data_IF_544829917848
#
_entry.id   IF_544829917848
#
_cell.length_a   1.000
_cell.length_b   1.000
_cell.length_c   1.000
_cell.angle_alpha   90.00
_cell.angle_beta   90.00
_cell.angle_gamma   90.00
#
_symmetry.space_group_name_H-M   'P 1'
#
loop_
_entity.id
_entity.type
_entity.pdbx_description
1 polymer ?
#
# COMPACT_ATOMS: atom_id res chain seq x y z
N UNK A 1 42.26 -11.65 69.44
CA UNK A 1 41.46 -12.22 68.26
C UNK A 1 40.34 -12.69 68.82
N UNK A 2 39.14 -11.64 68.45
CA UNK A 2 37.92 -12.12 68.58
C UNK A 2 36.61 -11.65 67.10
N UNK A 3 35.97 -12.05 66.66
CA UNK A 3 35.46 -11.45 65.06
C UNK A 3 34.20 -10.77 65.41
N UNK A 4 33.82 -9.86 64.46
CA UNK A 4 32.60 -9.05 64.29
C UNK A 4 31.66 -9.96 63.59
N UNK A 5 30.85 -9.90 64.42
CA UNK A 5 29.09 -10.47 64.04
C UNK A 5 28.44 -9.23 62.92
N UNK A 6 28.34 -9.40 61.51
CA UNK A 6 27.53 -8.96 60.73
C UNK A 6 26.16 -9.28 60.66
N UNK A 7 25.12 -8.70 61.36
CA UNK A 7 23.86 -8.66 61.10
C UNK A 7 23.50 -8.28 59.56
N UNK A 8 23.18 -9.15 58.67
CA UNK A 8 22.38 -9.34 57.14
C UNK A 8 20.99 -9.00 57.89
N UNK A 9 20.35 -8.21 57.04
CA UNK A 9 19.33 -7.38 56.97
C UNK A 9 18.60 -8.10 55.56
N UNK A 10 17.08 -9.10 55.23
CA UNK A 10 17.33 -8.74 54.07
C UNK A 10 15.83 -8.03 53.81
N UNK A 11 16.71 -7.55 52.40
CA UNK A 11 15.66 -6.74 51.79
C UNK A 11 14.86 -7.39 50.94
N UNK A 12 13.72 -7.16 51.74
CA UNK A 12 12.62 -8.32 50.90
C UNK A 12 11.99 -7.03 49.38
N UNK A 13 12.43 -6.85 48.20
CA UNK A 13 12.14 -6.25 47.17
C UNK A 13 10.13 -7.01 46.91
N UNK A 14 9.42 -6.35 46.68
CA UNK A 14 8.26 -6.51 46.31
C UNK A 14 8.26 -5.87 44.92
N UNK A 15 8.36 -7.20 44.13
CA UNK A 15 8.00 -6.99 42.88
C UNK A 15 6.34 -6.94 42.22
N UNK A 16 5.81 -5.57 42.30
CA UNK A 16 4.41 -4.89 41.93
C UNK A 16 4.89 -5.29 40.27
N UNK A 17 3.72 -6.32 40.33
CA UNK A 17 3.48 -7.06 38.81
C UNK A 17 2.17 -5.83 38.66
N UNK A 18 2.46 -5.09 37.84
CA UNK A 18 1.20 -4.76 37.36
C UNK A 18 0.77 -4.91 36.38
N UNK A 19 -0.58 -5.83 36.38
CA UNK A 19 -1.65 -6.10 35.55
C UNK A 19 -1.79 -5.07 34.48
N UNK A 20 -1.24 -4.44 33.64
CA UNK A 20 -1.99 -3.58 32.86
C UNK A 20 -2.88 -4.02 32.21
N UNK A 21 -3.94 -3.48 32.83
CA UNK A 21 -5.64 -3.95 32.34
C UNK A 21 -5.60 -3.78 30.66
N UNK A 22 -5.17 -4.40 29.52
CA UNK A 22 -5.55 -4.47 28.61
C UNK A 22 -7.03 -3.54 28.16
N UNK A 23 -6.93 -3.21 27.34
CA UNK A 23 -8.21 -2.04 27.17
C UNK A 23 -9.43 -2.43 26.64
N UNK A 24 -10.51 -2.08 27.69
CA UNK A 24 -11.74 -2.92 26.94
C UNK A 24 -12.84 -2.23 26.45
N UNK A 25 -13.58 -2.40 25.54
CA UNK A 25 -14.58 -1.14 24.97
C UNK A 25 -15.81 -1.53 24.99
N UNK A 26 -16.10 -0.54 25.63
CA UNK A 26 -17.59 -0.94 25.69
C UNK A 26 -18.89 -0.27 25.45
N UNK A 27 -18.33 0.89 24.37
CA UNK A 27 -19.24 2.08 23.50
C UNK A 27 -17.80 2.57 22.55
N UNK A 28 -18.72 2.98 21.79
CA UNK A 28 -18.09 3.37 20.39
C UNK A 28 -17.36 5.21 20.98
N UNK A 29 -16.70 5.47 20.45
CA UNK A 29 -15.20 6.70 20.80
C UNK A 29 -16.56 7.60 19.80
N UNK A 30 -16.46 9.19 20.21
CA UNK A 30 -17.47 10.42 20.01
C UNK A 30 -16.97 10.67 18.54
N UNK A 31 -17.55 10.60 17.11
CA UNK A 31 -17.40 10.16 15.75
C UNK A 31 -16.40 9.31 15.14
N UNK A 32 -16.71 8.00 15.94
CA UNK A 32 -15.71 6.56 15.46
C UNK A 32 -16.67 6.60 14.26
N UNK A 33 -17.57 6.49 13.96
CA UNK A 33 -18.40 6.06 12.38
C UNK A 33 -17.87 7.69 11.58
N UNK A 34 -17.02 8.55 11.51
CA UNK A 34 -16.40 9.26 10.46
C UNK A 34 -14.71 8.79 10.42
N UNK A 35 -15.04 7.82 9.79
CA UNK A 35 -13.10 7.58 8.82
C UNK A 35 -12.46 8.57 8.63
N UNK A 36 -13.06 9.51 8.04
CA UNK A 36 -12.53 10.45 7.25
C UNK A 36 -13.16 12.27 7.85
N UNK A 37 -13.33 12.16 9.11
CA UNK A 37 -13.97 13.68 9.68
C UNK A 37 -15.54 14.15 8.88
N UNK A 38 -15.10 15.08 8.57
CA UNK A 38 -16.38 15.44 7.23
C UNK A 38 -16.09 15.07 5.95
N UNK A 39 -14.90 15.05 5.47
CA UNK A 39 -15.00 14.19 4.10
C UNK A 39 -15.70 12.96 3.96
N UNK A 40 -15.91 12.24 5.43
CA UNK A 40 -16.61 10.66 5.50
C UNK A 40 -17.85 10.91 4.72
N UNK A 41 -17.65 9.64 3.74
CA UNK A 41 -18.73 9.03 2.71
C UNK A 41 -19.83 8.63 3.21
N UNK A 42 -21.04 8.17 3.12
CA UNK A 42 -22.34 7.41 3.29
C UNK A 42 -22.22 6.12 2.65
N UNK A 43 -21.95 5.60 1.89
CA UNK A 43 -21.89 4.52 0.73
C UNK A 43 -21.21 3.50 0.83
N UNK A 44 -22.15 2.09 0.65
CA UNK A 44 -21.90 0.72 1.47
C UNK A 44 -22.05 -0.08 0.35
N UNK A 45 -22.54 0.43 -1.10
CA UNK A 45 -22.76 -0.63 -2.15
C UNK A 45 -21.13 -0.81 -3.01
N UNK A 46 -21.27 -1.60 -4.38
CA UNK A 46 -20.16 -1.44 -4.87
C UNK A 46 -19.63 -0.15 -5.85
N UNK A 47 -20.07 0.92 -4.86
CA UNK A 47 -19.57 2.04 -5.89
C UNK A 47 -18.89 2.66 -4.04
N UNK A 48 -18.92 2.51 -3.50
CA UNK A 48 -18.41 3.16 -1.76
C UNK A 48 -17.20 3.95 -1.82
N UNK A 49 -15.95 3.03 -2.96
CA UNK A 49 -15.08 3.96 -3.13
C UNK A 49 -14.86 4.71 -4.26
N UNK A 50 -15.77 5.02 -4.62
CA UNK A 50 -15.88 6.06 -5.97
C UNK A 50 -16.50 7.32 -5.55
N UNK A 51 -16.85 7.74 -4.47
CA UNK A 51 -17.42 8.93 -4.27
C UNK A 51 -16.28 10.12 -3.80
N UNK A 52 -16.78 11.65 -4.64
CA UNK A 52 -16.02 12.37 -4.13
C UNK A 52 -16.10 12.35 -2.19
N UNK A 53 -15.26 13.01 -1.47
CA UNK A 53 -15.33 13.68 -0.20
C UNK A 53 -16.28 14.30 0.07
N UNK A 54 -16.90 14.21 0.94
CA UNK A 54 -18.68 14.52 1.59
C UNK A 54 -18.47 16.16 1.74
N UNK A 55 -17.35 17.12 2.18
CA UNK A 55 -17.45 18.41 2.19
C UNK A 55 -17.17 19.06 0.98
N UNK A 56 -17.01 18.04 -0.10
CA UNK A 56 -16.48 18.74 -1.38
C UNK A 56 -17.95 20.00 -1.93
N UNK A 57 -17.58 20.84 -2.24
CA UNK A 57 -18.68 22.26 -2.48
C UNK A 57 -18.55 21.71 -3.87
N UNK A 58 -20.03 21.90 -4.24
CA UNK A 58 -20.63 21.32 -5.17
C UNK A 58 -19.90 21.88 -6.97
N UNK A 59 -19.37 22.83 -6.96
CA UNK A 59 -18.73 23.50 -7.92
C UNK A 59 -17.30 22.64 -7.94
N UNK A 60 -16.56 22.53 -6.72
CA UNK A 60 -15.27 21.34 -7.05
C UNK A 60 -15.41 19.57 -7.38
N UNK A 61 -17.15 19.22 -7.22
CA UNK A 61 -17.73 17.94 -7.71
C UNK A 61 -17.52 17.53 -9.41
N UNK A 62 -17.55 18.83 -10.27
CA UNK A 62 -17.04 19.03 -11.42
C UNK A 62 -15.80 18.90 -11.84
N UNK A 63 -14.83 19.18 -11.06
CA UNK A 63 -13.29 19.12 -11.25
C UNK A 63 -13.07 17.73 -11.11
N UNK A 64 -13.68 17.28 -9.69
CA UNK A 64 -13.08 15.82 -9.31
C UNK A 64 -14.07 14.73 -10.81
N UNK A 65 -15.11 15.33 -11.73
CA UNK A 65 -15.72 14.28 -12.36
C UNK A 65 -14.90 14.41 -13.75
N UNK A 66 -13.90 15.61 -13.71
CA UNK A 66 -12.67 15.91 -14.91
C UNK A 66 -12.11 15.07 -14.43
N UNK A 67 -11.34 14.92 -13.29
CA UNK A 67 -10.35 13.80 -13.18
C UNK A 67 -10.32 12.17 -13.05
N UNK A 68 -11.25 12.15 -12.46
CA UNK A 68 -12.35 10.19 -12.82
C UNK A 68 -12.38 10.01 -14.49
N UNK A 69 -13.14 11.35 -15.22
CA UNK A 69 -12.49 10.95 -16.68
C UNK A 69 -11.01 10.54 -17.03
N UNK A 70 -10.51 11.17 -16.61
CA UNK A 70 -8.72 11.03 -17.26
C UNK A 70 -8.47 9.53 -16.46
N UNK A 71 -9.40 9.16 -15.55
CA UNK A 71 -8.61 7.92 -14.31
C UNK A 71 -9.30 6.62 -14.96
N UNK A 72 -10.34 7.16 -15.61
CA UNK A 72 -11.29 5.59 -15.80
C UNK A 72 -11.17 5.33 -17.37
N UNK A 73 -11.18 6.36 -18.18
CA UNK A 73 -11.28 6.85 -19.77
C UNK A 73 -9.83 5.89 -20.17
N UNK A 74 -9.60 4.94 -21.32
CA UNK A 74 -8.70 4.36 -21.70
C UNK A 74 -7.95 5.69 -22.64
N UNK A 75 -6.03 5.38 -22.58
CA UNK A 75 -4.84 6.20 -23.58
C UNK A 75 -5.08 5.35 -24.43
N UNK A 76 -5.05 5.54 -25.76
CA UNK A 76 -5.17 5.27 -27.08
C UNK A 76 -3.64 5.51 -27.44
N UNK A 77 -3.27 4.31 -28.42
CA UNK A 77 -2.02 4.30 -28.81
C UNK A 77 -1.97 5.15 -30.33
N UNK A 78 -0.71 6.06 -29.99
CA UNK A 78 -0.60 6.70 -30.88
C UNK A 78 -0.14 6.45 -32.26
N UNK A 79 -0.18 7.34 -33.51
CA UNK A 79 -0.93 8.39 -33.69
C UNK A 79 -2.51 8.56 -33.20
N UNK A 80 -2.75 9.33 -32.54
CA UNK A 80 -4.50 9.33 -32.05
C UNK A 80 -5.20 10.46 -32.88
N UNK A 81 -6.51 10.29 -33.53
CA UNK A 81 -7.14 12.04 -33.49
C UNK A 81 -7.68 12.10 -32.29
N UNK A 82 -7.51 11.15 -31.14
CA UNK A 82 -8.24 12.00 -29.60
C UNK A 82 -6.98 12.51 -28.83
N UNK A 83 -6.82 13.95 -29.43
CA UNK A 83 -5.77 14.46 -29.12
C UNK A 83 -5.18 14.33 -27.16
N UNK A 84 -6.82 14.82 -26.55
CA UNK A 84 -6.15 14.24 -25.00
C UNK A 84 -6.22 13.30 -24.30
N UNK A 85 -5.89 12.25 -25.22
CA UNK A 85 -5.75 11.16 -24.41
C UNK A 85 -4.49 10.24 -25.53
N UNK A 86 -3.97 10.74 -26.58
CA UNK A 86 -3.04 10.01 -27.39
C UNK A 86 -1.59 10.02 -27.09
N UNK A 87 -1.17 8.64 -27.19
CA UNK A 87 0.00 8.43 -26.34
C UNK A 87 0.65 7.40 -25.80
N UNK A 88 -0.45 6.38 -25.45
CA UNK A 88 -0.65 5.23 -24.99
C UNK A 88 0.90 4.70 -25.31
N UNK A 89 1.86 4.23 -24.28
CA UNK A 89 3.32 4.02 -24.41
C UNK A 89 3.28 2.64 -25.24
N UNK A 90 4.33 2.59 -25.98
CA UNK A 90 4.83 0.93 -26.56
C UNK A 90 4.87 0.12 -25.89
N UNK A 91 5.35 -0.08 -24.73
CA UNK A 91 5.35 -1.05 -23.77
C UNK A 91 4.62 -0.49 -22.36
N UNK A 92 3.37 -1.16 -22.01
CA UNK A 92 2.65 -1.21 -21.21
C UNK A 92 2.25 -1.80 -20.33
N UNK A 93 1.58 -1.66 -18.88
CA UNK A 93 0.97 -3.22 -18.25
C UNK A 93 -0.76 -2.76 -18.16
N UNK A 94 -1.47 -1.42 -18.19
CA UNK A 94 -2.52 -1.04 -18.68
C UNK A 94 -2.61 0.36 -19.79
N UNK A 95 -3.84 0.46 -20.10
CA UNK A 95 -4.23 1.84 -20.54
C UNK A 95 -5.36 3.30 -19.63
N UNK A 96 -5.49 2.16 -18.38
CA UNK A 96 -6.35 3.16 -17.50
C UNK A 96 -5.92 3.05 -16.50
N UNK A 97 -6.00 3.95 -15.21
CA UNK A 97 -5.50 3.91 -14.06
C UNK A 97 -6.95 2.46 -13.21
N UNK A 98 -8.24 3.06 -13.73
CA UNK A 98 -9.07 2.20 -13.28
C UNK A 98 -8.82 0.71 -13.44
N UNK A 99 -8.28 0.15 -14.54
CA UNK A 99 -7.91 -1.20 -14.77
C UNK A 99 -7.03 -1.48 -13.41
N UNK A 100 -6.19 -1.32 -12.99
CA UNK A 100 -5.36 -1.53 -12.01
C UNK A 100 -6.13 -1.47 -10.34
N UNK A 101 -6.87 -0.14 -10.69
CA UNK A 101 -7.87 -0.10 -8.97
C UNK A 101 -9.13 -0.10 -9.61
N UNK A 102 -9.68 -1.40 -9.54
CA UNK A 102 -10.90 -1.77 -9.95
C UNK A 102 -11.78 -0.93 -9.08
N UNK A 103 -12.68 0.32 -9.73
CA UNK A 103 -14.10 1.17 -9.09
C UNK A 103 -13.02 1.33 -8.09
N UNK A 104 -12.14 1.99 -8.29
CA UNK A 104 -11.15 3.01 -6.87
C UNK A 104 -10.78 2.05 -5.73
N UNK A 105 -11.13 0.57 -6.06
CA UNK A 105 -10.55 -0.24 -4.93
C UNK A 105 -9.31 -0.75 -5.29
N UNK A 106 -8.92 -2.80 -5.19
CA UNK A 106 -7.95 -3.26 -4.90
C UNK A 106 -7.91 -3.62 -6.04
N UNK A 107 -7.09 -4.17 -6.76
CA UNK A 107 -6.28 -5.50 -7.82
C UNK A 107 -6.74 -6.38 -7.15
N UNK A 108 -5.82 -7.57 -8.18
CA UNK A 108 -6.10 -8.81 -7.73
C UNK A 108 -4.62 -9.27 -8.86
N UNK A 109 -4.10 -10.82 -8.54
CA UNK A 109 -3.78 -11.08 -9.17
C UNK A 109 -4.02 -12.15 -10.43
N UNK A 110 -3.61 -12.20 -12.14
CA UNK A 110 -3.81 -12.92 -12.79
C UNK A 110 -4.74 -13.79 -12.36
N UNK A 111 -6.03 -14.34 -13.35
CA UNK A 111 -6.17 -15.77 -13.03
C UNK A 111 -5.93 -16.73 -14.18
N UNK A 112 -5.96 -18.03 -14.11
CA UNK A 112 -5.21 -19.00 -14.95
C UNK A 112 -5.40 -18.58 -16.63
N UNK A 113 -6.36 -18.00 -16.88
CA UNK A 113 -6.90 -17.63 -18.73
C UNK A 113 -6.74 -16.13 -18.46
N UNK A 114 -5.57 -15.62 -17.65
CA UNK A 114 -5.99 -14.22 -17.65
C UNK A 114 -5.15 -13.76 -19.09
N UNK A 115 -5.33 -13.02 -19.71
CA UNK A 115 -4.36 -12.33 -21.51
C UNK A 115 -3.15 -11.69 -20.86
N UNK A 116 -3.36 -11.05 -19.90
CA UNK A 116 -1.93 -10.13 -18.77
C UNK A 116 -2.31 -10.04 -17.43
N UNK A 117 -1.71 -9.53 -16.90
CA UNK A 117 -1.61 -9.39 -15.06
C UNK A 117 -1.89 -7.85 -15.02
N UNK A 118 -3.19 -7.10 -15.69
CA UNK A 118 -3.36 -5.82 -15.61
C UNK A 118 -3.60 -5.25 -14.19
N UNK A 119 -3.89 -5.76 -13.15
CA UNK A 119 -3.79 -4.88 -11.89
C UNK A 119 -3.21 -5.80 -11.05
N UNK A 120 -1.87 -6.32 -11.18
CA UNK A 120 -0.90 -7.06 -10.49
C UNK A 120 0.49 -6.67 -11.32
N UNK A 121 1.03 -5.91 -10.64
CA UNK A 121 2.70 -5.17 -11.38
C UNK A 121 3.59 -6.29 -11.20
N UNK A 122 4.82 -6.22 -11.69
CA UNK A 122 5.98 -7.28 -11.22
C UNK A 122 6.94 -6.15 -11.56
N UNK A 123 7.79 -5.20 -10.21
CA UNK A 123 9.00 -5.04 -9.99
C UNK A 123 10.32 -5.58 -10.10
N UNK A 124 11.08 -5.37 -11.08
CA UNK A 124 12.36 -5.67 -11.26
C UNK A 124 13.75 -4.96 -11.15
N UNK A 125 14.60 -5.14 -10.62
CA UNK A 125 16.00 -4.61 -10.17
C UNK A 125 16.49 -5.60 -9.92
N UNK A 126 18.03 -5.30 -9.79
CA UNK A 126 19.07 -6.40 -9.40
C UNK A 126 20.31 -6.00 -8.01
N UNK A 127 21.01 -6.75 -7.28
CA UNK A 127 21.69 -6.19 -6.18
C UNK A 127 22.14 -5.02 -6.20
N UNK A 128 22.31 -4.05 -5.44
CA UNK A 128 23.18 -3.03 -5.45
C UNK A 128 24.68 -2.86 -5.29
N UNK A 129 25.35 -2.41 -5.52
CA UNK A 129 26.81 -2.43 -5.53
C UNK A 129 26.70 -1.01 -4.95
N UNK A 130 28.56 -1.01 -4.28
CA UNK A 130 28.99 0.26 -3.37
C UNK A 130 29.05 1.41 -4.56
N UNK A 131 28.93 1.17 -6.12
CA UNK A 131 29.32 2.16 -6.69
C UNK A 131 27.95 3.16 -7.13
N UNK A 132 26.80 2.36 -7.22
CA UNK A 132 25.03 2.55 -7.28
C UNK A 132 25.06 3.23 -5.72
N UNK A 133 25.49 3.67 -5.50
CA UNK A 133 25.40 4.71 -4.14
C UNK A 133 24.54 6.00 -4.14
N UNK A 134 24.68 6.71 -5.15
CA UNK A 134 24.55 7.98 -5.55
C UNK A 134 23.29 7.74 -6.15
N UNK A 135 23.11 6.48 -6.83
CA UNK A 135 21.73 6.27 -7.58
C UNK A 135 20.36 5.99 -7.20
N UNK A 136 20.90 5.49 -5.89
CA UNK A 136 19.92 4.57 -4.68
C UNK A 136 19.62 5.97 -4.04
N UNK A 137 19.87 6.68 -4.00
CA UNK A 137 19.47 8.08 -3.42
C UNK A 137 18.09 8.97 -4.19
N UNK A 138 17.97 8.35 -5.26
CA UNK A 138 17.48 9.19 -6.54
C UNK A 138 16.47 8.47 -7.13
N UNK A 139 16.84 6.55 -7.34
CA UNK A 139 15.81 6.01 -7.82
C UNK A 139 15.12 5.01 -7.08
N UNK A 140 16.17 5.05 -5.80
CA UNK A 140 15.80 3.85 -4.73
C UNK A 140 16.14 2.44 -5.09
N UNK A 141 16.20 1.95 -6.69
CA UNK A 141 16.49 0.69 -6.84
C UNK A 141 17.87 0.76 -8.35
N UNK A 142 18.66 -0.03 -8.06
CA UNK A 142 19.47 -0.58 -9.47
C UNK A 142 18.06 -1.21 -10.42
N UNK A 143 17.82 -0.67 -11.38
CA UNK A 143 16.65 -1.19 -12.78
C UNK A 143 17.31 -2.61 -13.14
N UNK A 144 17.06 -3.36 -13.73
CA UNK A 144 17.40 -4.41 -14.20
C UNK A 144 17.74 -3.86 -15.88
N UNK A 145 18.72 -4.57 -16.39
CA UNK A 145 19.22 -3.69 -17.10
C UNK A 145 18.56 -3.85 -18.52
N UNK A 146 17.67 -5.16 -18.72
CA UNK A 146 17.12 -5.34 -19.98
C UNK A 146 15.66 -4.67 -20.34
N UNK A 147 15.09 -4.96 -18.53
CA UNK A 147 13.38 -4.76 -18.42
C UNK A 147 13.02 -3.43 -17.59
N UNK A 148 14.37 -2.81 -17.30
CA UNK A 148 13.87 -1.65 -16.46
C UNK A 148 13.64 -1.81 -15.17
N UNK A 149 12.71 -1.16 -14.08
CA UNK A 149 12.45 -1.45 -13.22
C UNK A 149 11.02 -2.21 -12.88
N UNK A 150 10.00 -2.70 -13.75
CA UNK A 150 9.12 -3.03 -13.95
C UNK A 150 8.69 -3.56 -15.51
N UNK A 151 8.54 -4.87 -14.92
CA UNK A 151 7.97 -5.45 -16.22
C UNK A 151 6.64 -5.40 -16.97
N UNK A 152 6.76 -5.39 -18.34
CA UNK A 152 5.63 -4.76 -19.24
C UNK A 152 5.02 -5.42 -20.11
N UNK A 153 3.79 -6.49 -19.91
CA UNK A 153 3.27 -7.75 -19.98
C UNK A 153 2.45 -7.60 -21.41
N UNK A 154 2.13 -5.99 -21.64
CA UNK A 154 1.76 -5.48 -22.91
C UNK A 154 2.35 -5.02 -23.50
N UNK A 155 2.00 -4.63 -25.19
CA UNK A 155 2.79 -3.94 -26.04
C UNK A 155 1.62 -3.14 -27.07
N UNK A 156 2.11 -2.32 -27.57
CA UNK A 156 1.55 -2.16 -28.75
C UNK A 156 1.50 -2.45 -30.13
N UNK A 157 0.97 -2.79 -31.57
CA UNK A 157 1.37 -3.01 -32.25
C UNK A 157 2.13 -2.83 -32.80
N UNK A 158 3.32 -4.20 -33.63
CA UNK A 158 4.33 -4.21 -33.69
C UNK A 158 5.51 -3.89 -32.83
N UNK A 159 4.96 -3.96 -31.26
CA UNK A 159 6.62 -4.20 -30.44
C UNK A 159 6.23 -5.52 -29.82
N UNK A 160 7.01 -6.02 -29.06
CA UNK A 160 6.90 -7.25 -28.44
C UNK A 160 6.82 -7.00 -27.07
N UNK A 161 5.67 -7.48 -26.40
CA UNK A 161 5.86 -7.52 -25.09
C UNK A 161 6.82 -7.99 -24.31
N UNK A 162 7.20 -7.50 -23.00
CA UNK A 162 8.14 -8.09 -22.55
C UNK A 162 8.14 -9.08 -21.99
N UNK A 163 7.19 -9.77 -21.35
CA UNK A 163 6.97 -11.20 -21.09
C UNK A 163 5.47 -11.33 -20.80
N UNK A 164 5.14 -12.64 -20.14
CA UNK A 164 3.69 -12.90 -19.76
C UNK A 164 4.04 -13.71 -18.27
N UNK A 165 3.30 -12.94 -17.34
CA UNK A 165 3.23 -13.33 -15.60
C UNK A 165 1.72 -14.02 -15.17
N UNK A 166 2.34 -14.81 -14.34
CA UNK A 166 1.63 -15.59 -14.11
C UNK A 166 1.89 -16.39 -12.70
N UNK A 167 0.86 -16.51 -11.42
CA UNK A 167 1.11 -17.29 -10.30
C UNK A 167 0.40 -18.57 -10.11
N UNK A 168 1.61 -19.01 -9.50
CA UNK A 168 1.05 -20.70 -8.96
C UNK A 168 0.96 -20.70 -7.65
N UNK A 169 0.62 -21.51 -6.57
CA UNK A 169 0.19 -21.08 -5.41
C UNK A 169 0.51 -22.38 -4.72
N UNK A 170 1.64 -22.74 -3.91
CA UNK A 170 1.49 -23.65 -2.68
C UNK A 170 0.71 -23.41 -1.42
N UNK A 171 -0.09 -24.33 -1.27
CA UNK A 171 -0.38 -24.87 0.72
C UNK A 171 0.59 -24.31 1.86
N UNK A 172 0.46 -23.33 2.54
CA UNK A 172 1.32 -23.72 3.96
C UNK A 172 0.06 -23.58 5.25
N UNK A 173 -0.09 -25.25 5.83
CA UNK A 173 -1.06 -25.22 6.81
C UNK A 173 -0.39 -24.76 8.31
N UNK A 174 -1.47 -23.79 8.95
CA UNK A 174 -1.23 -22.92 9.46
C UNK A 174 -2.38 -23.51 11.19
N UNK A 175 -1.99 -23.86 12.49
CA UNK A 175 -2.97 -24.54 12.94
C UNK A 175 -3.12 -23.60 14.39
N UNK A 176 -4.57 -23.50 14.59
CA UNK A 176 -4.31 -22.56 15.81
C UNK A 176 -5.10 -23.62 17.22
N UNK A 177 -4.79 -22.69 18.06
CA UNK A 177 -4.46 -23.90 19.50
C UNK A 177 -6.04 -24.07 20.06
N UNK A 178 -6.97 -24.13 19.39
CA UNK A 178 -8.49 -24.85 19.81
C UNK A 178 -7.94 -26.29 18.50
N UNK A 179 -6.80 -26.43 17.63
CA UNK A 179 -6.85 -27.54 16.62
C UNK A 179 -7.50 -26.93 15.12
N UNK A 180 -7.86 -25.81 15.30
CA UNK A 180 -8.69 -25.38 13.74
C UNK A 180 -7.40 -25.69 12.59
N UNK A 181 -7.60 -25.60 11.36
CA UNK A 181 -6.03 -25.49 10.37
C UNK A 181 -7.02 -24.69 9.52
N UNK A 182 -6.55 -23.63 8.61
CA UNK A 182 -6.28 -23.19 7.95
C UNK A 182 -5.05 -22.97 6.96
N UNK A 183 -5.35 -22.91 5.31
CA UNK A 183 -4.58 -23.22 4.70
C UNK A 183 -4.18 -22.46 3.82
N UNK A 184 -3.27 -21.45 4.16
CA UNK A 184 -2.78 -20.82 3.38
C UNK A 184 -2.08 -20.75 1.98
N UNK A 185 -1.75 -19.88 1.09
CA UNK A 185 -1.52 -19.39 -0.12
C UNK A 185 -0.13 -18.63 -0.34
N UNK A 186 1.27 -19.77 -0.52
CA UNK A 186 2.30 -19.05 -0.68
C UNK A 186 2.24 -19.08 -2.35
N UNK A 187 2.42 -18.18 -2.64
CA UNK A 187 2.42 -17.24 -4.15
C UNK A 187 4.23 -18.20 -4.91
N UNK A 188 3.75 -18.50 -5.85
CA UNK A 188 5.48 -18.37 -7.20
C UNK A 188 4.88 -17.54 -7.99
N UNK A 189 5.75 -17.15 -8.55
CA UNK A 189 5.92 -16.05 -10.05
C UNK A 189 6.53 -16.89 -10.90
N UNK A 190 5.50 -16.74 -11.79
CA UNK A 190 6.46 -17.04 -13.02
C UNK A 190 6.10 -16.24 -14.14
N UNK A 191 7.57 -16.14 -14.62
CA UNK A 191 7.63 -15.15 -15.68
C UNK A 191 8.00 -16.33 -17.17
N UNK A 192 7.57 -16.11 -17.94
CA UNK A 192 7.71 -16.42 -19.57
C UNK A 192 7.66 -15.59 -20.89
N UNK A 193 8.03 -16.59 -22.20
CA UNK A 193 8.03 -15.85 -23.63
C UNK A 193 8.77 -13.87 -22.99
N UNK A 194 9.98 -14.35 -22.92
CA UNK A 194 10.76 -13.04 -22.83
C UNK A 194 11.10 -12.50 -23.95
N UNK A 195 10.42 -11.23 -24.28
CA UNK A 195 10.58 -10.48 -25.49
C UNK A 195 11.67 -10.43 -25.95
N UNK A 196 12.73 -9.72 -25.64
CA UNK A 196 14.32 -8.87 -25.25
C UNK A 196 15.01 -9.79 -24.89
N UNK A 197 15.71 -11.28 -24.96
CA UNK A 197 16.49 -12.23 -24.68
C UNK A 197 16.46 -12.48 -22.87
N UNK A 198 17.20 -12.85 -22.43
CA UNK A 198 17.46 -13.65 -20.83
C UNK A 198 17.73 -12.01 -19.82
N UNK A 199 16.97 -12.52 -18.70
CA UNK A 199 17.40 -11.30 -17.62
C UNK A 199 18.54 -11.55 -17.01
N UNK A 200 18.95 -10.58 -16.23
CA UNK A 200 20.42 -10.51 -15.68
C UNK A 200 20.03 -11.85 -14.70
N UNK A 201 20.80 -12.77 -14.27
CA UNK A 201 20.80 -13.91 -13.38
C UNK A 201 20.71 -13.58 -11.93
N UNK A 202 20.73 -12.38 -11.65
CA UNK A 202 20.76 -11.68 -10.55
C UNK A 202 19.51 -10.91 -9.82
N UNK A 203 18.07 -10.73 -11.25
CA UNK A 203 17.42 -10.16 -11.19
C UNK A 203 16.29 -10.51 -9.86
N UNK A 204 15.86 -9.82 -9.14
CA UNK A 204 14.90 -9.26 -8.10
C UNK A 204 13.53 -8.97 -8.31
N UNK A 205 12.71 -9.78 -7.87
CA UNK A 205 11.12 -9.28 -8.34
C UNK A 205 10.38 -9.42 -7.00
N UNK A 206 9.76 -7.87 -7.26
CA UNK A 206 8.47 -7.56 -6.18
C UNK A 206 7.13 -7.18 -6.74
N UNK A 207 6.35 -8.08 -6.37
CA UNK A 207 4.56 -9.05 -6.82
C UNK A 207 4.24 -7.69 -5.86
N UNK A 208 3.25 -6.69 -6.97
CA UNK A 208 2.21 -5.56 -5.94
C UNK A 208 1.09 -5.65 -6.70
N UNK A 209 0.03 -5.94 -5.68
CA UNK A 209 -1.34 -5.56 -6.45
C UNK A 209 -1.74 -3.78 -6.04
N UNK A 210 -2.51 -3.60 -7.15
CA UNK A 210 -2.83 -2.16 -6.71
C UNK A 210 -4.23 -2.09 -5.71
N UNK A 211 -3.12 -1.13 -4.57
CA UNK A 211 -3.69 -0.70 -3.42
C UNK A 211 -5.25 0.38 -3.83
N UNK A 212 -6.22 -0.09 -2.66
CA UNK A 212 -7.66 0.94 -2.94
C UNK A 212 -6.90 1.97 -3.06
N UNK A 213 -7.61 3.12 -3.57
CA UNK A 213 -7.64 4.97 -3.93
C UNK A 213 -8.11 5.58 -3.27
N UNK A 214 -8.65 5.12 -1.68
CA UNK A 214 -9.77 6.05 -0.61
C UNK A 214 -8.60 6.74 -0.03
N UNK A 215 -8.89 8.03 0.36
CA UNK A 215 -8.53 8.43 1.39
C UNK A 215 -7.03 9.07 1.62
N UNK A 216 -6.47 9.11 0.07
CA UNK A 216 -5.13 9.45 -0.02
C UNK A 216 -4.55 11.09 -0.09
N UNK A 217 -5.45 11.93 -0.22
CA UNK A 217 -5.42 13.02 0.11
C UNK A 217 -5.11 13.56 1.71
N UNK A 218 -5.80 12.81 2.52
CA UNK A 218 -5.78 12.95 3.80
C UNK A 218 -4.87 11.96 4.47
N UNK A 219 -4.14 10.70 3.64
CA UNK A 219 -2.86 10.33 4.29
C UNK A 219 -1.99 11.76 4.13
N UNK A 220 -1.74 12.14 2.80
CA UNK A 220 -1.30 13.29 2.50
C UNK A 220 -0.92 14.49 3.34
N UNK A 221 -1.84 14.65 4.11
CA UNK A 221 -2.19 15.83 4.47
C UNK A 221 -1.71 15.21 5.82
N UNK A 222 -1.24 14.60 6.46
CA UNK A 222 -0.98 13.94 7.93
C UNK A 222 0.07 14.91 7.99
N UNK A 223 0.74 15.31 9.17
CA UNK A 223 2.43 16.50 9.03
C UNK A 223 3.34 14.99 9.33
N UNK A 224 4.29 15.62 8.54
CA UNK A 224 5.83 14.71 8.77
C UNK A 224 6.04 14.15 10.25
N UNK A 225 5.96 15.48 11.18
CA UNK A 225 6.19 14.95 12.56
C UNK A 225 5.19 14.22 13.26
N UNK A 226 3.70 14.05 12.71
CA UNK A 226 3.19 13.18 13.74
C UNK A 226 3.53 11.75 13.21
N UNK A 227 4.03 11.34 12.04
CA UNK A 227 4.14 10.16 11.60
C UNK A 227 5.95 9.64 11.97
N UNK A 228 6.76 10.49 11.94
CA UNK A 228 8.31 10.41 12.42
C UNK A 228 8.24 10.01 14.18
N UNK A 229 6.88 10.62 15.04
CA UNK A 229 6.73 10.59 15.87
C UNK A 229 6.49 9.48 16.91
N UNK A 230 5.73 8.71 15.58
CA UNK A 230 6.02 6.85 15.90
C UNK A 230 7.08 5.98 15.66
N UNK A 231 8.15 6.60 14.90
CA UNK A 231 8.81 5.81 14.76
C UNK A 231 10.24 5.12 15.67
N UNK A 232 10.31 4.35 15.66
CA UNK A 232 11.06 3.46 16.71
C UNK A 232 12.48 2.67 15.77
N UNK A 233 13.42 3.46 15.29
CA UNK A 233 14.12 2.16 14.41
C UNK A 233 15.05 1.54 15.02
N UNK A 234 14.99 1.31 16.09
CA UNK A 234 16.03 1.09 17.22
C UNK A 234 15.93 0.30 18.41
N UNK A 235 14.42 0.01 18.42
CA UNK A 235 13.63 -0.73 19.48
C UNK A 235 13.79 0.20 20.71
N UNK A 236 13.94 1.29 21.05
CA UNK A 236 14.14 1.93 22.20
C UNK A 236 13.32 1.17 23.47
N UNK A 237 12.05 0.88 22.99
CA UNK A 237 11.27 0.83 24.11
C UNK A 237 10.95 -0.56 24.20
N UNK A 238 11.29 -1.80 23.37
CA UNK A 238 11.69 -2.57 23.80
C UNK A 238 10.41 -3.91 23.73
N UNK A 239 9.77 -3.36 22.90
CA UNK A 239 8.19 -4.00 22.37
C UNK A 239 8.37 -5.24 21.17
N UNK A 240 9.97 -5.00 20.55
CA UNK A 240 9.94 -5.96 19.07
C UNK A 240 9.20 -5.20 18.00
N UNK A 241 8.68 -4.12 18.01
CA UNK A 241 8.43 -3.24 16.62
C UNK A 241 9.02 -2.07 16.50
N UNK A 242 9.93 -2.34 15.52
CA UNK A 242 11.05 -1.24 14.89
C UNK A 242 11.00 -0.30 13.57
N UNK A 243 9.25 0.17 13.53
CA UNK A 243 9.12 0.88 12.70
C UNK A 243 9.49 2.17 12.20
N UNK A 244 10.02 2.18 11.04
CA UNK A 244 10.68 3.55 10.58
C UNK A 244 10.69 4.05 9.36
N UNK A 245 10.62 5.21 9.24
CA UNK A 245 10.31 6.11 7.94
C UNK A 245 11.08 5.40 6.58
N UNK A 246 10.72 5.60 5.11
CA UNK A 246 11.48 5.67 4.40
C UNK A 246 11.63 6.80 3.76
N UNK A 247 12.96 7.41 3.10
CA UNK A 247 13.27 8.52 2.71
C UNK A 247 13.24 8.01 1.17
N UNK A 248 12.88 8.83 0.14
CA UNK A 248 12.56 9.18 -1.05
C UNK A 248 13.33 10.20 -1.59
N UNK A 249 13.54 10.09 -3.24
CA UNK A 249 14.10 11.52 -3.56
C UNK A 249 12.28 12.20 -4.02
N UNK A 250 12.46 13.19 -4.35
CA UNK A 250 11.06 14.13 -4.21
C UNK A 250 11.66 14.75 -5.40
N UNK A 251 11.12 14.44 -7.29
CA UNK A 251 11.95 15.28 -8.26
C UNK A 251 11.22 16.68 -8.03
N UNK A 252 10.40 16.94 -7.64
CA UNK A 252 10.08 18.54 -7.95
C UNK A 252 10.86 19.12 -6.86
N UNK A 253 11.66 18.74 -5.99
CA UNK A 253 11.45 19.62 -4.58
C UNK A 253 13.25 19.44 -4.87
N UNK A 254 14.17 18.73 -5.82
CA UNK A 254 15.80 17.61 -5.97
C UNK A 254 16.15 17.15 -3.94
N UNK A 255 15.45 16.65 -3.64
CA UNK A 255 15.83 16.52 -2.44
C UNK A 255 14.85 14.93 -2.18
N UNK A 256 15.65 14.88 -0.91
CA UNK A 256 15.22 13.21 -0.02
C UNK A 256 14.13 13.72 0.67
N UNK A 257 12.61 13.60 0.72
CA UNK A 257 11.85 13.39 1.75
C UNK A 257 11.16 12.39 2.49
N UNK A 258 10.14 12.44 3.64
CA UNK A 258 9.85 11.31 3.69
C UNK A 258 8.82 10.56 2.71
N UNK A 259 8.88 9.42 2.69
CA UNK A 259 8.41 8.65 1.69
C UNK A 259 6.96 8.00 2.44
N UNK A 260 5.97 8.19 1.68
CA UNK A 260 4.05 8.03 1.94
C UNK A 260 4.00 7.22 1.28
N UNK A 261 3.91 6.83 0.12
CA UNK A 261 2.97 6.02 -0.72
C UNK A 261 3.31 4.38 -1.55
N UNK A 262 3.01 4.08 -2.24
CA UNK A 262 3.45 2.61 -2.37
C UNK A 262 3.21 1.54 -1.50
N UNK A 263 3.87 0.17 -1.54
CA UNK A 263 3.89 -0.39 -1.01
C UNK A 263 4.98 -0.59 0.06
N UNK A 264 6.22 -0.12 -0.19
CA UNK A 264 7.27 0.15 0.10
C UNK A 264 7.24 1.68 0.80
N UNK A 265 6.18 2.53 0.84
CA UNK A 265 6.38 3.72 0.76
C UNK A 265 7.13 4.10 0.23
N UNK A 266 7.38 3.81 -1.16
CA UNK A 266 8.56 4.82 -1.96
C UNK A 266 8.43 6.18 -2.96
N UNK A 267 7.27 6.85 -2.65
CA UNK A 267 6.74 8.07 -3.30
C UNK A 267 6.65 9.52 -2.43
N UNK A 268 6.92 10.47 -2.20
CA UNK A 268 6.79 11.23 -1.61
C UNK A 268 5.09 11.58 -0.93
N UNK A 269 4.36 11.83 -2.30
CA UNK A 269 3.50 12.64 -2.41
C UNK A 269 2.46 12.15 -3.45
N UNK A 270 1.29 12.23 -3.81
CA UNK A 270 0.28 11.57 -4.68
C UNK A 270 0.59 12.46 -6.25
N UNK A 271 1.35 13.65 -6.66
CA UNK A 271 1.54 14.30 -7.64
C UNK A 271 3.13 13.46 -8.36
N UNK A 272 3.60 13.05 -7.50
CA UNK A 272 4.67 12.34 -8.09
C UNK A 272 4.18 10.53 -8.26
N UNK A 273 3.10 10.23 -7.49
CA UNK A 273 3.07 8.91 -7.74
C UNK A 273 1.75 8.54 -8.65
N UNK A 274 1.33 9.70 -9.27
CA UNK A 274 0.40 9.77 -10.63
C UNK A 274 1.21 10.18 -11.53
N UNK A 275 2.06 11.06 -11.82
CA UNK A 275 3.43 10.79 -12.73
C UNK A 275 3.96 9.65 -13.05
N UNK A 276 4.45 8.84 -12.11
CA UNK A 276 5.09 7.17 -11.91
C UNK A 276 4.06 6.41 -12.66
N UNK A 277 2.90 6.54 -12.30
CA UNK A 277 1.92 5.44 -12.67
C UNK A 277 1.43 5.63 -14.44
N UNK A 278 1.47 7.46 -14.68
CA UNK A 278 1.74 7.24 -15.94
C UNK A 278 2.77 6.86 -16.93
N UNK A 279 3.92 7.23 -16.36
CA UNK A 279 5.32 6.38 -17.08
C UNK A 279 5.12 5.12 -16.79
N UNK A 280 5.20 4.54 -15.19
CA UNK A 280 5.81 2.80 -15.72
C UNK A 280 4.39 2.30 -15.64
N UNK A 281 3.19 2.33 -15.69
CA UNK A 281 2.00 1.75 -15.93
C UNK A 281 1.43 1.92 -17.31
N UNK A 282 1.22 2.88 -17.90
CA UNK A 282 0.74 3.08 -18.90
C UNK A 282 1.84 3.65 -20.55
N UNK A 283 3.26 4.07 -20.06
CA UNK A 283 4.15 4.48 -21.12
C UNK A 283 4.22 5.71 -21.26
N UNK A 284 3.87 6.78 -20.41
CA UNK A 284 3.26 7.99 -20.80
C UNK A 284 4.04 9.08 -20.36
N UNK A 285 4.75 10.47 -21.07
CA UNK A 285 5.50 10.66 -20.11
C UNK A 285 4.63 12.13 -19.76
N UNK A 286 5.27 13.29 -18.41
CA UNK A 286 4.91 14.04 -18.17
C UNK A 286 6.03 15.21 -17.81
N UNK A 287 5.94 16.21 -17.61
CA UNK A 287 7.07 17.26 -16.91
C UNK A 287 7.58 16.97 -15.66
N UNK A 288 7.11 16.06 -15.33
CA UNK A 288 7.61 15.35 -14.20
C UNK A 288 8.80 14.58 -14.67
N UNK A 289 8.70 13.72 -15.43
CA UNK A 289 9.34 12.20 -15.81
C UNK A 289 9.02 12.55 -17.56
N UNK A 290 9.91 13.00 -18.40
CA UNK A 290 10.06 13.61 -19.74
C UNK A 290 10.58 12.16 -20.25
N UNK A 291 10.43 11.49 -20.21
CA UNK A 291 11.25 10.10 -20.85
C UNK A 291 10.39 9.00 -20.28
N UNK A 292 10.58 8.21 -21.79
CA UNK A 292 10.19 7.14 -21.98
C UNK A 292 10.32 5.64 -21.19
N UNK A 293 9.62 4.56 -20.53
CA UNK A 293 10.90 3.50 -20.08
C UNK A 293 11.77 2.65 -20.94
N UNK A 294 11.11 2.50 -22.48
CA UNK A 294 11.86 1.83 -23.26
C UNK A 294 13.35 1.72 -23.10
N UNK A 295 14.65 0.41 -22.54
CA UNK A 295 15.47 0.11 -22.60
C UNK A 295 16.55 0.38 -24.24
N UNK A 296 17.61 -0.18 -24.06
CA UNK A 296 18.65 0.58 -25.31
C UNK A 296 18.46 -1.10 -26.19
N UNK A 297 17.50 -2.20 -25.07
CA UNK A 297 17.26 -3.39 -25.86
C UNK A 297 16.35 -3.77 -26.68
N UNK A 298 15.42 -2.33 -26.60
CA UNK A 298 14.10 -2.70 -26.50
C UNK A 298 14.12 -1.44 -28.11
N UNK A 299 14.57 -1.56 -28.97
CA UNK A 299 14.70 -0.93 -30.01
C UNK A 299 13.33 -0.69 -30.94
N UNK A 300 12.30 -1.35 -30.74
CA UNK A 300 10.80 -1.39 -31.43
C UNK A 300 10.24 -0.45 -30.98
N UNK A 301 10.23 -0.11 -29.22
CA UNK A 301 9.83 0.56 -28.30
C UNK A 301 10.35 2.04 -28.56
N UNK A 302 11.52 1.97 -28.37
CA UNK A 302 12.26 3.19 -28.66
C UNK A 302 12.18 3.71 -30.03
N UNK A 303 11.56 3.08 -31.58
CA UNK A 303 11.04 3.77 -32.79
C UNK A 303 9.55 3.79 -32.68
N UNK A 304 9.15 3.48 -31.91
CA UNK A 304 7.79 3.50 -32.06
C UNK A 304 6.97 5.05 -31.78
N UNK A 305 5.80 5.75 -32.47
CA UNK A 305 5.20 6.88 -32.48
C UNK A 305 4.73 7.12 -30.99
N UNK A 306 5.03 8.80 -30.61
CA UNK A 306 4.76 8.67 -29.42
C UNK A 306 3.59 10.17 -29.51
N UNK A 307 2.60 10.14 -28.43
CA UNK A 307 1.44 11.08 -28.76
C UNK A 307 1.94 12.79 -28.35
N UNK A 308 3.52 12.95 -27.91
CA UNK A 308 3.71 14.29 -27.96
C UNK A 308 4.74 14.86 -26.83
N UNK A 309 4.79 15.60 -26.60
CA UNK A 309 6.17 16.39 -25.83
C UNK A 309 5.94 17.17 -24.84
N UNK A 310 4.99 16.99 -23.24
CA UNK A 310 4.58 15.75 -22.95
C UNK A 310 3.51 15.18 -23.14
N UNK A 311 3.14 13.82 -23.29
CA UNK A 311 1.65 13.48 -23.49
C UNK A 311 0.60 13.31 -22.57
N UNK A 312 1.39 13.71 -21.13
CA UNK A 312 0.62 13.91 -20.03
C UNK A 312 0.67 15.39 -19.81
N UNK A 313 -0.21 16.09 -20.35
CA UNK A 313 0.02 17.74 -19.65
C UNK A 313 -0.24 18.20 -18.31
N UNK A 314 0.10 18.92 -17.67
CA UNK A 314 -0.04 19.63 -16.85
C UNK A 314 -0.92 19.74 -16.13
N UNK A 315 -1.91 20.22 -16.81
CA UNK A 315 -3.41 20.06 -16.69
C UNK A 315 -4.41 18.53 -16.53
N UNK A 316 -3.95 17.91 -17.55
CA UNK A 316 -4.41 16.35 -16.89
C UNK A 316 -3.88 15.81 -15.71
N UNK A 317 -2.74 15.96 -15.06
CA UNK A 317 -2.00 15.81 -14.42
C UNK A 317 -2.34 16.29 -12.78
N UNK A 318 -2.90 17.36 -13.16
CA UNK A 318 -3.61 18.28 -11.70
C UNK A 318 -4.85 17.54 -11.79
N UNK A 319 -5.81 17.40 -12.95
CA UNK A 319 -7.31 17.09 -12.82
C UNK A 319 -7.02 15.53 -12.07
N UNK A 320 -6.02 14.09 -12.68
CA UNK A 320 -6.17 13.35 -11.80
C UNK A 320 -5.45 13.47 -10.47
N UNK A 321 -4.53 14.13 -10.01
CA UNK A 321 -3.72 14.57 -8.43
C UNK A 321 -5.63 15.13 -7.45
N UNK A 322 -6.51 16.23 -8.38
CA UNK A 322 -7.15 16.96 -7.73
C UNK A 322 -8.44 15.61 -6.81
N UNK A 323 -8.68 14.59 -8.34
CA UNK A 323 -9.28 13.35 -7.87
C UNK A 323 -9.07 12.42 -6.97
N UNK A 324 -7.48 12.18 -7.21
CA UNK A 324 -6.70 11.21 -5.88
C UNK A 324 -6.61 12.09 -4.45
N UNK A 325 -6.57 12.86 -5.05
CA UNK A 325 -6.81 13.67 -3.47
C UNK A 325 -8.00 13.49 -2.46
N UNK A 326 -9.06 13.88 -3.28
CA UNK A 326 -10.86 14.02 -2.73
C UNK A 326 -11.60 12.74 -2.99
N UNK A 327 -10.96 11.05 -3.45
CA UNK A 327 -11.72 10.26 -2.87
C UNK A 327 -11.66 9.94 -1.32
N UNK A 328 -13.36 10.21 -1.07
CA UNK A 328 -13.72 9.90 0.18
C UNK A 328 -13.78 8.54 1.07
N UNK A 329 -13.56 8.19 2.14
CA UNK A 329 -13.84 7.28 3.15
C UNK A 329 -14.67 6.90 3.14
N UNK A 330 -15.29 5.65 3.15
CA UNK A 330 -16.64 5.21 3.37
C UNK A 330 -16.80 5.32 4.91
N UNK A 331 -17.67 5.82 5.83
CA UNK A 331 -17.84 5.97 7.06
C UNK A 331 -17.75 3.87 7.58
N UNK A 332 -17.23 3.92 9.27
CA UNK A 332 -17.40 2.92 9.58
C UNK A 332 -18.53 2.10 9.82
N UNK A 333 -18.55 1.21 9.72
CA UNK A 333 -20.40 0.50 10.15
C UNK A 333 -20.29 0.09 11.55
N UNK A 334 -21.18 -0.19 11.72
CA UNK A 334 -22.07 -1.23 13.06
C UNK A 334 -20.72 -0.94 14.72
N UNK A 335 -20.20 0.39 14.79
CA UNK A 335 -19.25 0.60 15.90
C UNK A 335 -19.82 0.61 17.12
N UNK A 336 -21.33 0.73 17.12
CA UNK A 336 -22.12 0.30 18.03
C UNK A 336 -21.97 -0.85 18.49
N UNK A 337 -22.13 -1.99 17.93
CA UNK A 337 -22.37 -3.60 17.85
C UNK A 337 -21.61 -4.30 18.91
N UNK A 338 -22.26 -5.01 19.77
CA UNK A 338 -21.42 -5.81 20.78
C UNK A 338 -20.23 -6.52 20.23
N UNK A 339 -19.99 -7.26 19.63
CA UNK A 339 -18.97 -8.20 18.79
C UNK A 339 -18.46 -7.03 17.84
N UNK A 340 -18.76 -6.10 17.34
CA UNK A 340 -17.53 -5.13 16.70
C UNK A 340 -16.66 -4.14 17.98
N UNK A 341 -16.91 -4.08 18.87
CA UNK A 341 -16.39 -3.58 20.32
C UNK A 341 -15.57 -4.60 20.95
N UNK A 342 -16.51 -5.86 21.12
CA UNK A 342 -15.24 -7.40 21.19
C UNK A 342 -14.30 -6.92 20.71
N UNK A 343 -14.69 -7.14 19.75
CA UNK A 343 -13.32 -7.34 18.24
C UNK A 343 -11.93 -6.19 18.25
N UNK A 344 -12.63 -4.63 18.77
CA UNK A 344 -11.57 -4.03 19.05
C UNK A 344 -11.03 -3.94 20.19
N UNK A 345 -11.44 -4.68 21.28
CA UNK A 345 -10.60 -5.01 22.23
C UNK A 345 -9.35 -6.25 22.06
N UNK A 346 -9.68 -7.20 21.30
CA UNK A 346 -9.46 -8.14 20.47
C UNK A 346 -7.87 -7.72 19.99
N UNK A 347 -8.32 -6.04 19.08
CA UNK A 347 -6.93 -6.18 18.08
C UNK A 347 -6.23 -5.47 19.09
N UNK A 348 -6.53 -4.46 19.67
CA UNK A 348 -5.81 -4.16 20.67
C UNK A 348 -4.81 -4.99 21.54
N UNK A 349 -5.62 -5.90 22.25
CA UNK A 349 -4.95 -6.90 23.16
C UNK A 349 -4.23 -8.08 22.22
N UNK A 350 -3.97 -8.10 20.66
CA UNK A 350 -3.20 -8.71 20.13
C UNK A 350 -1.73 -7.68 19.49
N UNK A 351 -2.19 -6.46 19.77
CA UNK A 351 -0.86 -5.30 19.58
C UNK A 351 -1.09 -4.48 18.43
N UNK A 352 -1.90 -4.83 17.47
CA UNK A 352 -2.19 -4.57 16.69
C UNK A 352 -2.37 -3.01 15.93
N UNK A 353 -2.73 -2.32 17.45
CA UNK A 353 -2.63 -1.23 16.68
C UNK A 353 -1.25 -0.41 16.93
N UNK A 354 -0.68 -0.94 17.29
CA UNK A 354 1.01 -0.40 17.79
C UNK A 354 1.88 0.07 15.86
N UNK A 355 1.30 -0.72 15.01
CA UNK A 355 1.81 -0.12 13.68
C UNK A 355 0.57 0.07 13.07
N UNK A 356 -1.08 -0.41 13.53
CA UNK A 356 -2.20 0.36 12.77
C UNK A 356 -2.74 1.06 13.68
N UNK A 357 -2.47 2.43 13.53
CA UNK A 357 -2.40 3.15 14.47
C UNK A 357 -3.25 3.93 14.30
N UNK A 358 -4.40 4.00 15.15
CA UNK A 358 -6.11 4.27 14.64
C UNK A 358 -6.23 5.46 14.04
N UNK A 359 -6.07 6.92 14.32
CA UNK A 359 -5.84 8.21 14.22
C UNK A 359 -4.53 8.93 14.10
N UNK A 360 -5.45 9.81 13.17
CA UNK A 360 -4.20 11.00 12.94
C UNK A 360 -5.51 12.28 13.00
N UNK A 361 -4.69 13.74 13.05
CA UNK A 361 -5.49 14.95 12.91
C UNK A 361 -4.62 15.82 11.30
N UNK A 362 -5.32 15.69 10.77
CA UNK A 362 -4.71 16.28 9.37
C UNK A 362 -3.75 17.22 9.56
N UNK A 363 -3.06 17.87 8.59
CA UNK A 363 -2.13 19.87 9.02
C UNK A 363 -3.79 20.41 8.26
N UNK A 364 -3.06 22.10 9.30
CA UNK A 364 -4.46 23.03 8.63
C UNK A 364 -3.72 23.23 7.30
N UNK A 365 -2.71 22.89 6.65
CA UNK A 365 -1.87 23.34 5.63
C UNK A 365 -2.09 22.56 4.91
N UNK A 366 -2.82 21.33 4.59
CA UNK A 366 -3.50 20.88 3.60
C UNK A 366 -3.67 21.08 2.49
N UNK A 367 -2.95 20.54 1.14
CA UNK A 367 -2.96 20.89 0.09
C UNK A 367 -4.25 21.26 -0.27
N UNK A 368 -5.39 20.44 -0.13
CA UNK A 368 -7.11 20.98 -0.11
C UNK A 368 -7.71 21.10 1.46
N UNK A 369 -8.15 22.44 1.02
CA UNK A 369 -9.03 22.75 2.29
C UNK A 369 -10.47 21.91 2.75
N UNK A 370 -10.17 20.63 2.16
CA UNK A 370 -11.73 20.15 2.74
C UNK A 370 -11.07 18.75 3.48
N UNK A 371 -9.89 18.68 3.08
CA UNK A 371 -8.22 17.79 3.87
C UNK A 371 -8.09 18.73 4.97
N UNK A 372 -8.36 19.30 5.11
CA UNK A 372 -7.10 20.10 6.68
C UNK A 372 -8.32 19.73 7.61
N UNK A 373 -7.53 19.71 8.85
CA UNK A 373 -7.68 19.52 10.54
C UNK A 373 -9.43 18.77 10.08
N UNK A 374 -8.89 17.67 10.07
CA UNK A 374 -10.13 16.29 9.78
C UNK A 374 -9.06 15.43 11.15
N UNK A 375 -10.20 14.95 11.91
CA UNK A 375 -9.90 13.81 12.92
C UNK A 375 -10.19 12.62 12.25
N UNK A 376 -9.48 11.74 11.94
CA UNK A 376 -9.04 10.77 10.60
C UNK A 376 -8.98 9.30 11.23
N UNK A 377 -9.80 8.11 11.07
CA UNK A 377 -9.48 7.12 11.19
C UNK A 377 -8.67 6.08 10.42
N UNK A 378 -7.75 6.05 10.01
CA UNK A 378 -6.94 5.22 8.77
C UNK A 378 -6.18 4.03 9.49
N UNK A 379 -6.30 3.89 10.53
CA UNK A 379 -5.43 2.70 11.15
C UNK A 379 -4.10 1.91 10.68
N UNK A 380 -3.21 2.86 10.28
CA UNK A 380 -1.64 2.65 9.88
C UNK A 380 -0.79 4.24 10.45
N UNK A 381 -0.03 3.70 10.75
CA UNK A 381 1.47 4.88 11.07
C UNK A 381 2.25 5.61 10.02
N UNK A 382 2.06 4.73 8.43
CA UNK A 382 2.69 5.00 7.47
C UNK A 382 4.42 4.42 7.76
N UNK A 383 4.50 3.95 8.26
CA UNK A 383 6.40 3.34 8.52
C UNK A 383 6.40 1.86 7.94
N UNK A 384 7.71 1.77 7.68
CA UNK A 384 8.33 0.65 7.46
C UNK A 384 8.43 -0.48 8.78
N UNK A 385 7.47 -1.41 8.93
CA UNK A 385 7.89 -3.13 9.51
C UNK A 385 8.19 -4.01 8.76
N UNK A 386 8.94 -4.84 9.49
CA UNK A 386 9.87 -6.17 9.23
C UNK A 386 8.74 -7.36 9.29
N UNK A 387 7.64 -7.42 8.29
CA UNK A 387 6.85 -8.69 8.28
C UNK A 387 7.40 -9.88 7.86
N UNK A 388 8.44 -9.93 8.51
CA UNK A 388 8.86 -11.61 7.96
C UNK A 388 9.17 -12.39 7.22
N UNK A 389 10.33 -13.68 6.64
CA UNK A 389 10.40 -14.23 6.14
C UNK A 389 9.21 -14.39 5.09
N UNK A 390 8.01 -14.96 5.78
CA UNK A 390 7.05 -14.99 4.79
C UNK A 390 6.23 -14.32 4.07
N UNK A 391 6.64 -13.03 4.05
CA UNK A 391 6.21 -11.86 3.39
C UNK A 391 7.12 -10.98 2.60
N UNK A 392 8.77 -11.21 2.54
CA UNK A 392 9.99 -11.21 1.89
C UNK A 392 9.94 -11.18 0.53
N UNK A 393 9.96 -9.98 -0.12
CA UNK A 393 10.31 -9.93 -1.42
C UNK A 393 11.71 -10.21 -1.91
N UNK A 394 12.49 -9.76 -1.07
CA UNK A 394 14.00 -9.92 -0.87
C UNK A 394 14.95 -8.03 -2.06
N UNK A 395 13.84 -7.66 -2.12
CA UNK A 395 13.87 -6.59 -2.85
C UNK A 395 13.91 -4.77 -2.59
N UNK A 396 14.93 -4.41 -2.64
CA UNK A 396 15.41 -3.27 -1.60
C UNK A 396 14.37 -1.94 -2.06
N UNK A 397 14.00 -1.13 -1.91
CA UNK A 397 13.33 0.20 -2.16
C UNK A 397 13.63 1.56 -1.55
N UNK A 398 14.66 1.88 -1.77
CA UNK A 398 15.24 2.91 -1.60
C UNK A 398 15.77 3.06 0.23
N UNK A 399 15.24 3.11 1.40
CA UNK A 399 15.91 2.70 2.39
C UNK A 399 14.98 1.21 3.38
N UNK A 400 14.08 0.98 2.20
CA UNK A 400 12.77 -0.32 2.63
C UNK A 400 14.02 -1.71 2.52
N UNK A 401 13.99 -2.74 3.21
CA UNK A 401 14.87 -3.72 2.73
C UNK A 401 13.66 -4.59 2.20
N UNK A 402 14.46 -5.64 1.70
CA UNK A 402 13.34 -6.83 1.31
C UNK A 402 12.53 -7.53 1.88
N UNK A 403 12.11 -7.26 3.02
CA UNK A 403 11.41 -7.78 4.41
C UNK A 403 10.25 -6.32 4.92
N UNK A 404 10.81 -5.50 4.69
CA UNK A 404 9.86 -4.38 5.17
C UNK A 404 9.07 -4.00 4.20
N UNK A 405 7.90 -3.82 4.68
CA UNK A 405 6.36 -2.98 3.91
C UNK A 405 5.40 -2.03 5.06
N UNK A 406 5.32 -1.16 4.18
CA UNK A 406 4.74 0.10 4.92
C UNK A 406 3.47 -0.42 5.50
N UNK A 407 2.88 0.02 6.09
CA UNK A 407 1.39 -0.49 7.32
C UNK A 407 0.23 0.12 5.80
N UNK A 408 -0.60 -0.59 6.21
CA UNK A 408 -1.38 -0.52 4.74
C UNK A 408 -2.42 0.10 5.87
N UNK A 409 -3.42 1.36 5.24
CA UNK A 409 -4.24 2.04 6.06
C UNK A 409 -5.28 0.87 5.86
N UNK A 410 -6.49 0.35 6.74
CA UNK A 410 -7.40 -0.19 7.18
C UNK A 410 -8.88 -0.03 7.00
N UNK A 411 -8.79 1.56 6.87
CA UNK A 411 -10.42 1.88 6.33
C UNK A 411 -10.96 1.30 4.86
N UNK A 412 -12.03 1.47 5.40
CA UNK A 412 -13.16 0.70 3.91
C UNK A 412 -12.89 -0.69 3.54
N UNK A 413 -11.36 -1.70 4.56
CA UNK A 413 -11.32 -3.12 4.16
C UNK A 413 -12.38 -3.93 3.82
N UNK A 414 -13.12 -4.21 4.95
CA UNK A 414 -14.36 -4.76 4.84
C UNK A 414 -15.48 -4.20 3.76
N UNK A 415 -15.14 -3.12 2.70
CA UNK A 415 -16.00 -2.74 1.95
C UNK A 415 -15.31 -3.26 0.46
N UNK A 416 -14.00 -4.41 0.48
CA UNK A 416 -13.48 -4.63 -0.22
C UNK A 416 -14.14 -6.03 -1.54
N UNK A 417 -14.91 -6.69 -0.86
CA UNK A 417 -15.70 -7.81 -1.73
C UNK A 417 -17.08 -7.10 -2.57
N UNK A 418 -17.42 -5.98 -1.64
CA UNK A 418 -18.66 -5.39 -2.57
C UNK A 418 -18.20 -4.54 -3.08
N UNK A 419 -17.21 -4.07 -3.31
CA UNK A 419 -16.70 -3.12 -4.23
C UNK A 419 -16.16 -4.12 -5.87
N UNK A 420 -15.08 -4.62 -5.35
CA UNK A 420 -14.46 -5.69 -5.77
C UNK A 420 -14.46 -6.94 -6.18
N UNK A 421 -15.58 -7.19 -5.93
CA UNK A 421 -16.21 -8.88 -5.82
C UNK A 421 -15.01 -9.89 -5.27
N UNK A 422 -14.05 -9.70 -4.51
CA UNK A 422 -13.26 -10.55 -4.43
C UNK A 422 -12.41 -10.02 -2.97
N UNK A 423 -11.66 -10.72 -2.24
CA UNK A 423 -11.11 -10.22 -0.86
C UNK A 423 -9.40 -10.98 -0.33
N UNK A 424 -8.80 -10.44 -1.99
CA UNK A 424 -7.52 -10.33 -2.04
C UNK A 424 -6.43 -9.47 -1.32
N UNK A 425 -5.86 -9.62 0.36
CA UNK A 425 -5.47 -9.05 0.65
C UNK A 425 -3.67 -9.20 0.56
N UNK A 426 -3.16 -8.18 1.50
CA UNK A 426 -1.47 -7.98 1.13
C UNK A 426 -0.73 -7.64 -0.12
N UNK A 427 0.27 -7.50 -0.20
CA UNK A 427 0.96 -6.53 -1.79
C UNK A 427 0.93 -7.93 -2.52
N UNK A 428 0.45 -8.78 -2.44
CA UNK A 428 0.56 -9.65 -3.69
C UNK A 428 -0.59 -10.30 -3.73
N UNK A 429 -1.75 -9.95 -3.25
CA UNK A 429 -2.94 -10.47 -2.88
C UNK A 429 -3.49 -12.26 -2.47
N UNK A 430 -1.59 -12.80 -1.79
CA UNK A 430 -2.03 -14.01 -1.48
C UNK A 430 -3.04 -14.10 -0.59
N UNK A 431 -3.58 -13.54 0.68
CA UNK A 431 -4.62 -14.01 0.98
C UNK A 431 -6.24 -13.46 0.56
N UNK A 432 -6.92 -14.83 1.18
CA UNK A 432 -7.99 -14.68 0.49
C UNK A 432 -9.17 -14.51 1.40
N UNK A 433 -8.58 -13.84 2.50
CA UNK A 433 -9.33 -13.24 4.02
C UNK A 433 -8.45 -12.58 4.53
N UNK A 434 -9.11 -12.17 5.77
CA UNK A 434 -8.66 -10.87 6.66
C UNK A 434 -7.92 -11.84 7.79
N UNK A 435 -8.47 -13.52 7.63
CA UNK A 435 -7.77 -14.29 8.64
C UNK A 435 -6.36 -14.48 8.68
N UNK A 436 -6.14 -15.11 6.86
CA UNK A 436 -5.44 -15.45 6.02
C UNK A 436 -4.10 -14.24 5.97
N UNK A 437 -4.64 -12.79 6.01
CA UNK A 437 -4.00 -11.94 5.93
C UNK A 437 -2.98 -11.64 7.65
N UNK A 438 -3.99 -11.60 8.52
CA UNK A 438 -3.35 -11.98 9.90
C UNK A 438 -2.37 -13.09 9.78
N UNK A 439 -2.51 -14.06 9.92
CA UNK A 439 -1.68 -15.31 9.85
C UNK A 439 -0.14 -15.62 9.08
N UNK A 440 -0.34 -14.59 7.68
CA UNK A 440 0.82 -14.53 7.16
C UNK A 440 1.55 -12.98 7.92
N UNK A 441 1.62 -12.15 8.86
CA UNK A 441 2.18 -11.64 9.21
C UNK A 441 3.11 -12.35 10.30
N UNK A 442 4.61 -11.80 10.26
CA UNK A 442 5.76 -12.39 10.75
C UNK A 442 6.86 -11.03 11.49
N UNK A 443 7.80 -11.63 11.88
CA UNK A 443 8.55 -10.24 12.16
C UNK A 443 8.17 -9.56 12.99
N UNK A 444 8.30 -8.35 13.19
CA UNK A 444 7.73 -7.44 14.33
C UNK A 444 6.33 -7.22 14.69
N UNK A 445 5.18 -8.19 13.68
CA UNK A 445 4.12 -8.57 13.77
C UNK A 445 3.91 -10.43 14.54
N UNK A 446 4.90 -11.02 14.57
CA UNK A 446 5.10 -12.15 14.63
C UNK A 446 4.32 -12.54 16.53
N UNK A 447 4.65 -11.21 17.66
CA UNK A 447 4.13 -11.95 18.88
C UNK A 447 2.48 -11.46 18.40
N UNK A 448 1.94 -10.60 17.77
CA UNK A 448 0.36 -10.25 17.28
C UNK A 448 -0.24 -11.21 16.73
N UNK A 449 0.49 -12.15 15.95
CA UNK A 449 -0.05 -13.21 15.16
C UNK A 449 -0.71 -14.23 16.47
N UNK A 450 0.53 -14.78 17.11
CA UNK A 450 0.94 -16.10 18.06
C UNK A 450 -0.29 -15.20 19.16
N UNK A 451 -0.61 -14.77 19.19
CA UNK A 451 -2.07 -13.63 20.08
C UNK A 451 -3.22 -14.20 19.39
N UNK A 452 -3.44 -14.21 18.53
CA UNK A 452 -4.59 -14.14 17.49
C UNK A 452 -4.38 -15.76 17.64
N UNK A 453 -3.28 -16.53 17.17
CA UNK A 453 -3.63 -18.20 17.14
C UNK A 453 -4.15 -18.71 18.61
N UNK A 454 -3.98 -18.23 19.66
CA UNK A 454 -4.75 -18.48 20.69
C UNK A 454 -6.38 -17.94 20.86
N UNK A 455 -6.72 -17.38 20.13
CA UNK A 455 -8.39 -16.92 20.33
C UNK A 455 -9.09 -18.42 19.84
N UNK A 456 -10.03 -18.79 20.57
CA UNK A 456 -11.30 -19.10 20.34
C UNK A 456 -12.04 -18.81 19.04
N UNK A 457 -13.05 -19.39 18.82
CA UNK A 457 -13.83 -19.43 17.47
C UNK A 457 -14.70 -18.07 17.46
N UNK A 458 -14.93 -17.44 18.35
CA UNK A 458 -16.25 -16.51 18.86
C UNK A 458 -15.07 -15.08 18.81
N UNK A 459 -13.75 -14.87 19.35
CA UNK A 459 -12.89 -14.02 19.50
C UNK A 459 -12.41 -13.47 18.46
N UNK A 460 -12.35 -14.92 17.56
CA UNK A 460 -11.58 -14.99 16.10
C UNK A 460 -12.89 -14.12 15.20
N UNK A 461 -14.12 -14.43 15.42
CA UNK A 461 -14.88 -13.60 14.78
C UNK A 461 -15.27 -12.43 15.15
N UNK A 462 -15.42 -12.06 16.34
CA UNK A 462 -15.25 -10.98 16.96
C UNK A 462 -14.13 -9.67 16.26
N UNK A 463 -13.26 -10.24 16.50
CA UNK A 463 -12.06 -10.25 15.67
C UNK A 463 -11.78 -9.44 14.04
N UNK A 464 -12.79 -10.65 13.61
CA UNK A 464 -12.99 -10.11 11.52
C UNK A 464 -14.34 -9.08 11.77
N UNK A 465 -14.73 -9.40 12.99
CA UNK A 465 -16.60 -8.37 13.18
C UNK A 465 -15.96 -6.79 12.65
N UNK A 466 -14.75 -6.52 13.95
CA UNK A 466 -14.16 -5.23 13.99
C UNK A 466 -13.17 -4.99 12.72
N UNK A 467 -12.82 -6.11 12.05
CA UNK A 467 -12.03 -5.55 10.90
C UNK A 467 -12.80 -4.97 9.58
N UNK A 468 -14.09 -6.03 9.51
CA UNK A 468 -14.71 -6.00 8.28
C UNK A 468 -16.13 -4.57 9.17
N UNK A 469 -16.18 -3.68 10.00
CA UNK A 469 -16.78 -2.95 10.43
C UNK A 469 -16.26 -1.92 9.84
N UNK A 470 -14.80 -1.43 9.70
CA UNK A 470 -13.62 -0.43 9.42
C UNK A 470 -14.30 -0.20 7.60
#
# INVERSE_FOLDING_TARGET
MSPLQRCLLPFLALSLIACEQQPEFTAAEPGEALSAGAATVRKFDHNAFSQPSANLAPSRRLDFSVGNSFFRNPWVTAPATTTARDGLGPLFNTNACQNCHLKDGRGHPPGPDAVSAASMLVRLSIPAKAEHAELLVRQGVVAEPTYGAQLQDMANPGVAPEGKVRVTYSSVPVRFADGTVVELRKPQLVISQLGYGDMHPDTLFSVRIAPPMIGLGLLEAIAEEDILAGADPDDANGDGISGRPNRVWDRAQQRSVLGRFGWKAGQPNLNQQNADAFANDMGLTSSLIPHDNCTAAQTDCLAAPNGGEPEVSDNILASVLFYSRNLGVPARRNVDAPEVLKGKSLFHQAGCQQCHTPSFTTSADAAEPELANQLIRPYTDLLLHDMGEGLADGREEFLASGREWRTAPLWGIGLTEKVNGHTQFLHDGRARNLLEAILWHGGEAEAAKQRVLRFDGDERAALLAFLNSL
#
